data_IF_340743050540
#
_entry.id   IF_340743050540
#
_cell.length_a   1.000
_cell.length_b   1.000
_cell.length_c   1.000
_cell.angle_alpha   90.00
_cell.angle_beta   90.00
_cell.angle_gamma   90.00
#
_symmetry.space_group_name_H-M   'P 1'
#
loop_
_entity.id
_entity.type
_entity.pdbx_description
1 polymer ?
#
# COMPACT_ATOMS: atom_id res chain seq x y z
N UNK A 1 40.90 -6.93 28.77
CA UNK A 1 39.75 -8.03 28.34
C UNK A 1 39.28 -8.35 29.24
N UNK A 2 38.29 -8.83 29.64
CA UNK A 2 37.07 -9.36 31.21
C UNK A 2 38.44 -11.22 30.33
N UNK A 3 38.44 -12.37 31.71
CA UNK A 3 38.56 -13.42 31.49
C UNK A 3 37.38 -14.11 31.19
N UNK A 4 37.29 -15.20 30.29
CA UNK A 4 35.76 -16.30 30.25
C UNK A 4 35.93 -16.96 31.65
N UNK A 5 34.63 -16.33 32.02
CA UNK A 5 33.92 -17.51 33.07
C UNK A 5 33.14 -18.16 32.79
N UNK A 6 32.91 -19.75 33.59
CA UNK A 6 31.55 -20.67 32.94
C UNK A 6 31.31 -21.31 34.08
N UNK A 7 30.01 -22.12 34.28
CA UNK A 7 29.53 -22.76 35.43
C UNK A 7 29.50 -24.24 34.72
N UNK A 8 30.15 -25.24 35.69
CA UNK A 8 30.19 -26.60 34.92
C UNK A 8 30.11 -27.51 36.43
N UNK A 9 29.14 -28.42 36.42
CA UNK A 9 28.53 -29.21 37.94
C UNK A 9 29.18 -28.12 38.86
N UNK A 10 28.11 -27.19 39.28
CA UNK A 10 28.08 -26.52 39.92
C UNK A 10 29.15 -25.54 40.83
N UNK A 11 30.38 -25.75 39.67
CA UNK A 11 31.79 -25.00 40.42
C UNK A 11 31.62 -23.87 39.54
N UNK A 12 31.87 -22.57 39.73
CA UNK A 12 32.58 -21.43 38.76
C UNK A 12 33.90 -22.02 38.05
N UNK A 13 34.29 -21.42 36.83
CA UNK A 13 35.54 -21.98 36.79
C UNK A 13 35.97 -20.00 35.97
N UNK A 14 37.02 -19.75 36.70
CA UNK A 14 37.56 -18.44 35.33
C UNK A 14 38.93 -18.29 35.18
N UNK A 15 38.71 -18.39 33.33
CA UNK A 15 39.82 -18.37 32.58
C UNK A 15 40.54 -16.66 33.03
N UNK A 16 41.65 -16.72 33.21
CA UNK A 16 42.65 -15.40 33.56
C UNK A 16 43.25 -15.12 32.09
N UNK A 17 43.34 -14.02 31.73
CA UNK A 17 44.05 -13.60 30.28
C UNK A 17 45.61 -13.47 30.76
N UNK A 18 46.04 -14.47 29.53
CA UNK A 18 47.92 -13.97 30.09
C UNK A 18 48.81 -13.34 29.80
N UNK A 19 49.25 -12.97 30.58
CA UNK A 19 50.51 -11.83 30.48
C UNK A 19 51.68 -12.08 29.85
N UNK A 20 51.46 -13.14 28.99
CA UNK A 20 52.77 -13.42 28.49
C UNK A 20 53.47 -13.06 27.40
N UNK A 21 54.01 -12.34 26.92
CA UNK A 21 54.61 -11.73 25.24
C UNK A 21 54.48 -12.45 24.92
N UNK A 22 53.86 -12.60 23.41
CA UNK A 22 53.52 -13.27 22.36
C UNK A 22 55.01 -13.06 21.69
N UNK A 23 55.23 -14.93 20.86
CA UNK A 23 56.27 -14.63 19.75
C UNK A 23 56.03 -14.27 18.67
N UNK A 24 57.13 -14.04 17.54
CA UNK A 24 56.45 -14.34 16.12
C UNK A 24 55.83 -15.64 15.64
N UNK A 25 56.00 -16.93 16.66
CA UNK A 25 55.35 -18.11 16.31
C UNK A 25 54.26 -18.15 16.59
N UNK A 26 53.76 -17.16 17.80
CA UNK A 26 52.48 -17.44 18.51
C UNK A 26 51.64 -16.85 17.44
N UNK A 27 51.94 -15.46 17.33
CA UNK A 27 51.07 -14.37 16.29
C UNK A 27 50.59 -15.78 14.41
N UNK A 28 51.77 -16.33 14.00
CA UNK A 28 51.55 -17.64 13.06
C UNK A 28 50.38 -18.51 13.75
N UNK A 29 50.77 -19.27 14.24
CA UNK A 29 49.80 -20.20 15.09
C UNK A 29 48.18 -19.56 14.92
N UNK A 30 48.20 -18.39 15.78
CA UNK A 30 46.70 -18.06 16.11
C UNK A 30 45.89 -17.64 14.61
N UNK A 31 47.17 -16.95 13.41
CA UNK A 31 46.41 -17.05 11.79
C UNK A 31 46.03 -18.65 11.68
N UNK A 32 47.08 -19.34 11.58
CA UNK A 32 46.66 -20.98 10.97
C UNK A 32 45.28 -21.07 12.13
N UNK A 33 44.66 -21.55 13.24
CA UNK A 33 43.99 -21.72 13.99
C UNK A 33 42.68 -20.20 13.70
N UNK A 34 42.76 -19.39 13.26
CA UNK A 34 41.55 -18.36 12.84
C UNK A 34 41.41 -19.00 11.12
N UNK A 35 42.21 -19.43 10.24
CA UNK A 35 42.06 -19.63 8.81
C UNK A 35 41.37 -21.72 9.19
N UNK A 36 41.81 -21.98 9.92
CA UNK A 36 41.27 -23.28 10.25
C UNK A 36 39.34 -23.28 10.86
N UNK A 37 39.48 -22.51 12.06
CA UNK A 37 37.66 -22.07 12.44
C UNK A 37 36.88 -21.94 11.11
N UNK A 38 37.82 -20.66 10.47
CA UNK A 38 37.10 -20.02 9.31
C UNK A 38 36.36 -21.55 8.63
N UNK A 39 37.78 -22.12 7.91
CA UNK A 39 37.02 -23.43 7.11
C UNK A 39 36.32 -24.31 7.87
N UNK A 40 36.22 -25.03 8.79
CA UNK A 40 35.57 -25.51 9.55
C UNK A 40 34.09 -25.05 9.91
N UNK A 41 34.37 -23.91 10.36
CA UNK A 41 32.70 -23.07 9.97
C UNK A 41 32.19 -22.76 9.04
N UNK A 42 32.52 -22.94 8.23
CA UNK A 42 32.28 -22.53 6.17
C UNK A 42 31.82 -21.16 6.56
N UNK A 43 32.73 -20.39 6.73
CA UNK A 43 32.75 -18.72 6.87
C UNK A 43 32.26 -18.82 5.55
N UNK A 44 31.32 -17.13 5.27
CA UNK A 44 31.25 -17.21 3.43
C UNK A 44 32.43 -15.65 3.71
N UNK A 45 33.23 -16.05 2.55
CA UNK A 45 34.58 -15.04 2.34
C UNK A 45 33.87 -13.91 1.85
N UNK A 46 32.28 -13.60 1.02
CA UNK A 46 32.41 -12.33 0.64
C UNK A 46 30.31 -11.73 1.32
N UNK A 47 30.15 -10.93 1.64
CA UNK A 47 28.96 -10.73 2.14
C UNK A 47 28.83 -10.50 4.01
N UNK A 48 27.73 -10.37 4.21
CA UNK A 48 27.71 -10.18 5.73
C UNK A 48 27.80 -11.56 6.60
N UNK A 49 28.33 -12.06 7.53
CA UNK A 49 28.43 -13.46 8.05
C UNK A 49 28.70 -13.25 9.48
N UNK A 50 27.92 -13.73 10.28
CA UNK A 50 27.73 -13.99 11.36
C UNK A 50 29.63 -14.67 12.35
N UNK A 51 29.27 -16.07 11.92
CA UNK A 51 30.37 -16.80 11.71
C UNK A 51 31.98 -16.02 11.46
N UNK A 52 31.80 -15.39 10.43
CA UNK A 52 33.21 -15.02 9.81
C UNK A 52 33.31 -13.38 11.32
N UNK A 53 32.02 -12.93 11.87
CA UNK A 53 32.37 -11.69 12.16
C UNK A 53 32.82 -12.35 14.00
N UNK A 54 32.04 -12.99 14.33
CA UNK A 54 32.56 -13.45 15.52
C UNK A 54 33.83 -14.11 15.52
N UNK A 55 34.89 -14.64 14.93
CA UNK A 55 35.80 -15.05 14.83
C UNK A 55 36.86 -14.46 14.40
N UNK A 56 36.43 -13.23 13.92
CA UNK A 56 37.33 -11.83 14.01
C UNK A 56 37.53 -11.10 14.75
N UNK A 57 36.10 -11.42 15.48
CA UNK A 57 36.07 -10.68 16.44
C UNK A 57 36.96 -10.82 17.82
N UNK A 58 36.76 -12.32 18.19
CA UNK A 58 37.64 -13.14 19.23
C UNK A 58 39.49 -13.21 18.86
N UNK A 59 39.47 -13.28 17.42
CA UNK A 59 40.88 -12.66 16.86
C UNK A 59 41.45 -11.13 17.20
N UNK A 60 40.98 -10.13 17.09
CA UNK A 60 41.51 -8.62 17.48
C UNK A 60 40.82 -8.39 18.75
N UNK A 61 40.75 -9.22 19.62
CA UNK A 61 40.42 -9.13 20.52
C UNK A 61 41.61 -9.47 21.66
N UNK A 62 42.09 -11.16 20.73
CA UNK A 62 43.37 -11.53 20.99
C UNK A 62 44.52 -10.34 20.65
N UNK A 63 44.62 -9.46 19.34
CA UNK A 63 45.60 -8.72 19.01
C UNK A 63 45.67 -7.64 20.12
N UNK A 64 44.42 -6.89 20.38
CA UNK A 64 44.47 -5.58 21.74
C UNK A 64 45.25 -6.69 22.66
N UNK A 65 44.81 -7.92 23.81
CA UNK A 65 45.81 -8.49 24.64
C UNK A 65 47.55 -8.22 23.96
N UNK A 66 47.77 -8.77 22.91
CA UNK A 66 48.69 -8.65 22.58
C UNK A 66 49.69 -7.58 22.79
N UNK A 67 48.91 -6.62 21.93
CA UNK A 67 49.23 -5.23 22.06
C UNK A 67 49.19 -4.77 23.23
N UNK A 68 48.75 -4.56 24.27
CA UNK A 68 48.36 -4.48 25.46
C UNK A 68 49.72 -4.79 26.58
N UNK A 69 49.73 -6.25 26.10
CA UNK A 69 51.29 -6.71 27.08
C UNK A 69 52.03 -5.67 26.43
N UNK A 70 52.33 -5.54 25.16
CA UNK A 70 53.85 -4.83 24.98
C UNK A 70 53.96 -2.93 25.07
N UNK A 71 52.46 -2.75 24.76
CA UNK A 71 52.31 -1.21 24.97
C UNK A 71 50.44 -1.22 25.63
N UNK A 72 50.65 -0.60 27.00
CA UNK A 72 49.02 -0.55 27.55
C UNK A 72 48.23 0.62 26.66
N UNK A 73 48.94 1.74 26.08
CA UNK A 73 48.08 3.46 25.91
C UNK A 73 47.94 2.81 24.02
N UNK A 74 48.59 1.91 23.20
CA UNK A 74 48.25 1.24 22.35
C UNK A 74 47.24 -0.04 22.56
N UNK A 75 47.29 -0.89 23.03
CA UNK A 75 46.26 -1.79 23.97
C UNK A 75 44.77 -0.65 23.57
N UNK A 76 44.42 0.05 24.86
CA UNK A 76 43.76 1.04 25.20
C UNK A 76 43.13 1.86 24.45
N UNK A 77 44.04 1.88 22.92
CA UNK A 77 43.47 2.94 21.52
C UNK A 77 42.80 1.90 20.52
N UNK A 78 43.58 0.77 20.24
CA UNK A 78 42.43 -0.25 19.91
C UNK A 78 41.36 -0.83 20.33
N UNK A 79 41.06 -0.66 21.54
CA UNK A 79 39.78 -1.48 22.32
C UNK A 79 38.83 -0.08 22.30
N UNK A 80 39.39 1.58 21.87
CA UNK A 80 38.29 2.03 21.57
C UNK A 80 37.80 2.11 20.17
N UNK A 81 38.96 1.74 19.59
CA UNK A 81 38.96 2.49 17.71
C UNK A 81 37.91 1.06 18.04
N UNK A 82 38.01 -0.50 18.33
CA UNK A 82 36.79 -1.77 18.33
C UNK A 82 35.59 -1.24 18.96
N UNK A 83 35.43 -0.44 19.95
CA UNK A 83 33.87 0.15 20.58
C UNK A 83 33.20 1.46 19.62
N UNK A 84 33.78 2.44 19.45
CA UNK A 84 33.82 2.92 18.08
C UNK A 84 32.61 2.52 16.45
N UNK A 85 34.12 1.63 16.33
CA UNK A 85 33.48 0.66 14.91
C UNK A 85 32.40 -0.06 15.45
N UNK A 86 31.84 -0.87 16.35
CA UNK A 86 30.95 -1.90 17.57
C UNK A 86 29.50 -0.95 17.10
N UNK A 87 29.28 0.27 17.76
CA UNK A 87 28.63 1.50 17.64
C UNK A 87 28.21 1.95 16.52
N UNK A 88 29.51 1.89 15.48
CA UNK A 88 28.87 2.60 14.00
C UNK A 88 27.90 1.60 13.68
N UNK A 89 28.40 0.32 13.87
CA UNK A 89 27.74 -0.98 12.97
C UNK A 89 26.44 -1.32 13.87
N UNK A 90 26.09 -1.37 15.11
CA UNK A 90 24.94 -0.86 15.77
C UNK A 90 23.88 0.02 15.14
N UNK A 91 24.50 1.07 14.66
CA UNK A 91 23.86 2.36 14.39
C UNK A 91 23.52 2.21 12.82
N UNK A 92 24.17 1.99 12.11
CA UNK A 92 23.65 1.40 10.38
C UNK A 92 22.78 -0.29 10.77
N UNK A 93 22.80 -1.07 11.62
CA UNK A 93 21.88 -2.24 11.47
C UNK A 93 20.09 -1.52 11.97
N UNK A 94 20.60 -0.62 13.03
CA UNK A 94 18.79 0.10 13.56
C UNK A 94 18.49 1.43 12.60
N UNK A 95 19.20 1.52 11.09
CA UNK A 95 19.01 2.72 10.06
C UNK A 95 18.45 1.39 9.18
N UNK A 96 19.02 0.34 9.04
CA UNK A 96 18.40 -0.20 7.92
C UNK A 96 17.28 -1.29 8.23
N UNK A 97 17.30 -1.61 9.77
CA UNK A 97 16.01 -1.91 9.95
C UNK A 97 14.49 -1.06 9.74
N UNK A 98 15.17 0.02 10.63
CA UNK A 98 14.32 0.99 10.42
C UNK A 98 13.65 1.59 9.01
N UNK A 99 14.37 1.60 7.40
CA UNK A 99 14.37 1.60 6.24
C UNK A 99 13.87 0.29 6.02
N UNK A 100 13.86 -0.90 5.90
CA UNK A 100 12.77 -2.14 5.67
C UNK A 100 11.88 -1.78 6.58
N UNK A 101 11.27 -1.89 7.35
CA UNK A 101 10.28 -1.66 7.84
C UNK A 101 9.20 -0.53 7.71
N UNK A 102 10.26 0.69 7.30
CA UNK A 102 9.11 1.96 6.27
C UNK A 102 8.98 1.64 4.83
N UNK A 103 9.51 0.73 4.13
CA UNK A 103 9.34 0.32 3.06
C UNK A 103 7.71 -0.69 3.00
N UNK A 104 7.78 -1.38 4.01
CA UNK A 104 7.17 -2.41 4.12
C UNK A 104 5.76 -1.75 4.70
N UNK A 105 5.83 -0.55 5.19
CA UNK A 105 4.75 0.16 5.84
C UNK A 105 4.24 0.78 3.96
N UNK A 106 5.10 1.41 3.59
CA UNK A 106 4.48 1.90 2.41
C UNK A 106 3.94 0.91 1.34
N UNK A 107 4.59 0.24 0.98
CA UNK A 107 3.87 -1.30 0.06
C UNK A 107 2.61 -1.58 0.80
N UNK A 108 2.26 -1.82 2.23
CA UNK A 108 0.82 -2.15 2.59
C UNK A 108 -0.03 -0.78 2.62
N UNK A 109 0.38 0.16 2.66
CA UNK A 109 -0.24 1.19 2.56
C UNK A 109 -0.92 1.54 1.28
N UNK A 110 0.09 1.33 0.18
CA UNK A 110 -0.41 0.95 -1.32
C UNK A 110 -1.67 0.50 -1.39
N UNK A 111 -0.94 -1.13 -0.84
CA UNK A 111 -2.23 -2.31 -0.89
C UNK A 111 -3.57 -1.80 -1.01
N UNK A 112 -3.53 -1.67 0.65
CA UNK A 112 -5.11 -1.46 0.90
C UNK A 112 -5.73 0.56 0.25
N UNK A 113 -4.84 1.32 -0.26
CA UNK A 113 -5.71 2.50 -0.72
C UNK A 113 -5.84 1.95 -2.11
N UNK A 114 -5.07 1.15 -2.65
CA UNK A 114 -5.90 0.09 -4.09
C UNK A 114 -7.20 -0.29 -3.81
N UNK A 115 -7.53 -1.05 -2.62
CA UNK A 115 -8.44 -1.80 -2.23
C UNK A 115 -9.96 -0.73 -2.17
N UNK A 116 -9.28 -0.33 -1.86
CA UNK A 116 -10.58 0.98 -1.28
C UNK A 116 -10.85 1.50 -2.40
N UNK A 117 -9.93 1.91 -3.59
CA UNK A 117 -10.18 2.72 -4.24
C UNK A 117 -11.24 1.39 -5.40
N UNK A 118 -10.75 0.09 -5.32
CA UNK A 118 -11.38 -0.65 -5.77
C UNK A 118 -13.18 -0.59 -5.95
N UNK A 119 -12.83 -0.59 -4.33
CA UNK A 119 -14.87 -1.01 -3.95
C UNK A 119 -15.42 0.20 -4.33
N UNK A 120 -14.52 1.53 -3.96
CA UNK A 120 -15.37 2.66 -4.80
C UNK A 120 -15.46 2.62 -5.96
N UNK A 121 -14.98 2.11 -6.74
CA UNK A 121 -15.21 2.49 -8.08
C UNK A 121 -16.38 1.39 -8.28
N UNK A 122 -16.81 0.03 -7.74
CA UNK A 122 -17.69 -0.65 -7.99
C UNK A 122 -19.13 -0.51 -7.28
N UNK A 123 -18.71 0.28 -6.11
CA UNK A 123 -19.74 1.38 -5.69
C UNK A 123 -20.38 2.10 -6.64
N UNK A 124 -19.68 3.11 -7.37
CA UNK A 124 -20.00 4.28 -8.28
C UNK A 124 -20.45 3.62 -9.53
N UNK A 125 -19.96 2.28 -9.70
CA UNK A 125 -20.22 1.82 -11.03
C UNK A 125 -22.06 1.20 -10.86
N UNK A 126 -22.48 0.31 -9.39
CA UNK A 126 -23.71 0.40 -9.46
C UNK A 126 -24.74 1.34 -9.25
N UNK A 127 -24.17 2.19 -9.18
CA UNK A 127 -25.48 3.63 -8.66
C UNK A 127 -25.17 4.45 -9.72
N UNK A 128 -24.25 4.14 -10.68
CA UNK A 128 -24.17 4.87 -12.26
C UNK A 128 -25.60 3.93 -12.89
N UNK A 129 -25.51 2.44 -13.06
CA UNK A 129 -26.13 1.79 -13.25
C UNK A 129 -27.90 1.96 -13.14
N UNK A 130 -27.86 2.33 -11.74
CA UNK A 130 -28.93 2.34 -11.33
C UNK A 130 -29.81 3.97 -11.80
N UNK A 131 -28.86 4.92 -11.41
CA UNK A 131 -29.28 5.90 -11.90
C UNK A 131 -29.49 6.22 -13.91
N UNK A 132 -28.90 5.50 -14.32
CA UNK A 132 -29.07 4.85 -15.84
C UNK A 132 -30.32 4.54 -16.15
N UNK A 133 -30.89 3.57 -14.88
CA UNK A 133 -32.20 2.66 -15.51
C UNK A 133 -33.52 3.66 -14.87
N UNK A 134 -33.39 4.32 -13.88
CA UNK A 134 -34.29 5.65 -12.89
C UNK A 134 -34.68 6.56 -14.37
N UNK A 135 -33.29 7.15 -15.11
CA UNK A 135 -33.15 8.09 -15.84
C UNK A 135 -34.19 7.54 -17.24
N UNK A 136 -34.11 6.30 -17.83
CA UNK A 136 -34.98 5.80 -19.16
C UNK A 136 -35.96 5.75 -18.71
N UNK A 137 -36.60 4.85 -17.31
CA UNK A 137 -37.81 4.75 -16.57
C UNK A 137 -38.49 6.29 -16.61
N UNK A 138 -37.97 7.13 -16.90
CA UNK A 138 -38.81 8.52 -16.66
C UNK A 138 -38.50 8.61 -17.88
N UNK A 139 -37.85 8.84 -18.98
CA UNK A 139 -37.71 8.83 -19.98
C UNK A 139 -39.22 8.61 -20.95
N UNK A 140 -38.86 7.29 -20.81
CA UNK A 140 -40.65 6.51 -21.03
C UNK A 140 -41.61 6.67 -20.65
N UNK A 141 -41.69 7.46 -18.98
CA UNK A 141 -43.06 7.93 -18.85
C UNK A 141 -43.05 9.22 -19.41
N UNK A 142 -42.39 9.88 -19.84
CA UNK A 142 -42.65 11.36 -19.63
C UNK A 142 -42.88 10.89 -21.48
N UNK A 143 -42.33 10.20 -22.48
CA UNK A 143 -43.06 10.05 -23.82
C UNK A 143 -44.57 9.00 -24.25
N UNK A 144 -44.39 8.34 -23.13
CA UNK A 144 -45.84 8.03 -23.28
C UNK A 144 -47.00 9.32 -22.77
N UNK A 145 -46.75 9.92 -21.59
CA UNK A 145 -47.56 10.94 -21.18
C UNK A 145 -47.66 12.05 -22.63
N UNK A 146 -46.82 12.48 -23.54
CA UNK A 146 -46.76 13.12 -24.26
C UNK A 146 -47.38 12.75 -25.60
N UNK A 147 -47.02 11.18 -25.57
CA UNK A 147 -47.98 10.66 -26.90
C UNK A 147 -49.77 10.77 -26.76
N UNK A 148 -50.09 10.62 -25.15
CA UNK A 148 -51.46 10.09 -24.88
C UNK A 148 -52.36 11.64 -25.05
N UNK A 149 -50.83 12.71 -24.67
CA UNK A 149 -51.58 14.21 -24.58
C UNK A 149 -52.15 14.97 -25.97
N UNK A 150 -50.97 14.19 -26.92
CA UNK A 150 -51.69 14.82 -28.55
C UNK A 150 -52.09 14.16 -29.05
N UNK A 151 -52.43 12.45 -28.72
CA UNK A 151 -53.39 12.35 -28.93
C UNK A 151 -54.61 12.53 -28.83
N UNK A 152 -55.19 13.28 -27.65
CA UNK A 152 -56.20 13.63 -26.87
C UNK A 152 -56.49 15.10 -27.54
N UNK A 153 -55.48 15.44 -27.41
CA UNK A 153 -55.49 17.03 -28.59
C UNK A 153 -56.25 16.90 -29.78
N UNK A 154 -55.62 15.79 -30.29
CA UNK A 154 -55.92 15.78 -32.07
C UNK A 154 -57.37 15.13 -32.18
N UNK A 155 -57.70 13.99 -31.07
CA UNK A 155 -59.36 13.90 -30.80
C UNK A 155 -60.29 14.89 -30.86
N UNK A 156 -59.81 15.69 -29.78
CA UNK A 156 -60.74 17.23 -29.31
C UNK A 156 -60.74 17.95 -30.79
N UNK A 157 -59.39 18.19 -31.05
CA UNK A 157 -59.40 19.16 -32.55
C UNK A 157 -60.69 18.71 -33.62
N UNK A 158 -60.34 17.66 -33.86
CA UNK A 158 -61.19 16.86 -34.59
C UNK A 158 -62.70 16.66 -34.24
N UNK A 159 -63.34 16.75 -33.15
CA UNK A 159 -64.54 17.02 -32.90
C UNK A 159 -65.15 18.46 -33.03
N UNK A 160 -63.99 19.32 -32.57
CA UNK A 160 -64.28 20.69 -32.50
C UNK A 160 -64.51 21.42 -34.00
N UNK A 161 -63.79 20.43 -35.06
CA UNK A 161 -63.64 20.82 -36.22
C UNK A 161 -65.24 20.42 -37.12
N UNK A 162 -65.82 19.11 -36.60
CA UNK A 162 -66.83 18.33 -36.84
C UNK A 162 -67.81 19.40 -36.23
N UNK A 163 -68.07 19.84 -35.17
CA UNK A 163 -69.09 20.49 -34.58
C UNK A 163 -69.32 21.94 -34.88
N UNK A 164 -67.60 23.08 -35.62
CA UNK A 164 -68.01 24.30 -35.97
C UNK A 164 -68.50 23.83 -37.50
N UNK A 165 -68.21 22.47 -38.41
CA UNK A 165 -68.66 22.63 -39.40
C UNK A 165 -70.37 21.96 -39.42
N UNK A 166 -70.80 21.22 -38.32
CA UNK A 166 -71.80 21.04 -38.35
C UNK A 166 -72.87 22.45 -37.79
N UNK A 167 -72.28 23.09 -36.86
CA UNK A 167 -73.13 24.34 -36.59
C UNK A 167 -73.10 25.98 -37.99
N UNK A 168 -71.84 25.75 -39.07
CA UNK A 168 -71.98 26.32 -40.22
C UNK A 168 -73.08 25.80 -41.03
N UNK A 169 -73.02 24.91 -41.27
CA UNK A 169 -74.00 23.68 -42.45
C UNK A 169 -75.62 24.94 -41.38
N UNK A 170 -76.14 24.82 -40.35
CA UNK A 170 -77.08 24.94 -39.46
C UNK A 170 -77.71 26.14 -39.49
N UNK A 171 -76.35 27.35 -39.96
CA UNK A 171 -76.36 28.61 -39.76
C UNK A 171 -76.79 28.73 -40.96
N UNK A 172 -76.23 28.23 -42.10
CA UNK A 172 -76.70 28.25 -43.67
C UNK A 172 -77.66 27.85 -43.60
N UNK A 173 -78.37 26.85 -43.32
CA UNK A 173 -79.46 26.30 -43.53
C UNK A 173 -80.61 27.35 -42.77
N UNK A 174 -80.13 27.66 -41.37
CA UNK A 174 -81.55 28.66 -41.16
C UNK A 174 -81.54 29.96 -41.67
N UNK A 175 -80.28 30.91 -42.00
CA UNK A 175 -80.52 32.03 -43.07
C UNK A 175 -80.85 31.78 -44.31
N UNK A 176 -80.90 30.74 -44.98
CA UNK A 176 -82.09 29.91 -46.39
C UNK A 176 -83.51 30.31 -45.72
N UNK A 177 -83.45 29.67 -44.69
CA UNK A 177 -84.99 29.79 -44.21
C UNK A 177 -85.73 31.10 -43.72
N UNK A 178 -84.95 32.33 -43.26
CA UNK A 178 -84.65 33.30 -43.01
C UNK A 178 -84.89 34.26 -44.26
N UNK A 179 -84.36 34.20 -45.20
CA UNK A 179 -84.43 34.98 -46.86
C UNK A 179 -85.20 34.35 -47.62
N UNK A 180 -86.67 33.24 -46.94
CA UNK A 180 -87.26 32.56 -47.97
C UNK A 180 -88.51 33.17 -47.50
N UNK A 181 -88.91 34.45 -47.98
CA UNK A 181 -90.43 34.88 -47.22
C UNK A 181 -91.62 34.03 -48.23
N UNK A 182 -92.82 33.43 -47.30
CA UNK A 182 -94.10 33.48 -47.47
C UNK A 182 -93.79 31.37 -48.44
N UNK A 183 -94.12 30.76 -46.85
CA UNK A 183 -95.07 29.61 -47.47
C UNK A 183 -95.76 29.39 -46.24
N UNK A 184 -97.14 30.25 -45.27
CA UNK A 184 -97.53 29.10 -44.67
C UNK A 184 -98.53 30.55 -44.12
N UNK A 185 -99.68 30.62 -44.79
CA UNK A 185 -100.88 30.17 -45.06
C UNK A 185 -101.87 30.83 -43.98
N UNK A 186 -103.18 31.61 -44.28
CA UNK A 186 -104.56 31.58 -44.01
C UNK A 186 -104.83 31.94 -42.69
#
# INVERSE_FOLDING_TARGET
>A
LPGREWEEENRRWVQEVSNVPSTRGDVIHLQEQLDRRLRERQARETGICPVRRELYQQCFDELIRETTINCAERGLLLLRVRDEIQMTIAAYQTLYESSVAFGMRKALQAEQGKADMERRIAELEEEKRELERQVNEEKARCEAIEKCGQEKQQLEEKKHIEEVQFLKRTNQQLKVSKKNPNSKQK
#
